data_IF_148014985873
#
_entry.id   IF_148014985873
#
_cell.length_a   1.000
_cell.length_b   1.000
_cell.length_c   1.000
_cell.angle_alpha   90.00
_cell.angle_beta   90.00
_cell.angle_gamma   90.00
#
_symmetry.space_group_name_H-M   'P 1'
#
loop_
_entity.id
_entity.type
_entity.pdbx_description
1 polymer ?
#
# COMPACT_ATOMS: atom_id res chain seq x y z
N UNK A 1 11.54 18.14 -7.92
CA UNK A 1 12.04 17.08 -7.78
C UNK A 1 12.18 16.22 -7.04
N UNK A 2 12.10 14.90 -7.23
CA UNK A 2 12.70 14.37 -5.95
C UNK A 2 13.75 14.27 -5.77
N UNK A 3 14.35 13.93 -3.88
CA UNK A 3 15.71 13.75 -3.14
C UNK A 3 15.42 12.69 -2.61
N UNK A 4 14.80 11.65 -2.13
CA UNK A 4 14.89 10.48 -2.37
C UNK A 4 13.81 9.13 -2.84
N UNK A 5 14.15 8.17 -3.31
CA UNK A 5 13.37 7.30 -3.92
C UNK A 5 13.95 6.24 -3.66
N UNK A 6 12.83 5.13 -3.03
CA UNK A 6 13.73 3.97 -2.08
C UNK A 6 12.42 2.63 -2.70
N UNK A 7 12.87 1.78 -3.04
CA UNK A 7 12.01 0.41 -3.39
C UNK A 7 12.24 -0.59 -2.56
N UNK A 8 10.48 -0.71 -2.23
CA UNK A 8 10.57 -1.74 -0.80
C UNK A 8 9.83 -2.97 -1.75
N UNK A 9 10.80 -3.65 -2.08
CA UNK A 9 10.85 -4.77 -2.93
C UNK A 9 9.80 -6.12 -2.34
N UNK A 10 9.46 -6.50 -1.02
CA UNK A 10 8.67 -7.01 -0.31
C UNK A 10 7.13 -6.52 -0.40
N UNK A 11 7.49 -5.27 0.59
CA UNK A 11 6.09 -4.53 0.12
C UNK A 11 5.32 -4.31 -1.40
N UNK A 12 6.04 -4.53 -2.13
CA UNK A 12 6.03 -3.43 -4.16
C UNK A 12 5.40 -2.60 -3.78
N UNK A 13 6.06 -1.65 -2.93
CA UNK A 13 5.56 -0.39 -3.06
C UNK A 13 7.39 0.66 -3.51
N UNK A 14 7.18 1.87 -4.33
CA UNK A 14 7.86 2.51 -4.64
C UNK A 14 7.63 3.91 -3.85
N UNK A 15 8.43 4.45 -2.68
CA UNK A 15 8.30 5.31 -2.28
C UNK A 15 8.97 6.65 -2.89
N UNK A 16 8.62 8.08 -2.73
CA UNK A 16 9.35 9.02 -3.09
C UNK A 16 9.05 10.05 -2.72
N UNK A 17 10.30 10.78 -1.87
CA UNK A 17 10.10 12.39 -1.26
C UNK A 17 10.88 13.04 -2.15
N UNK A 18 9.78 14.50 -2.45
CA UNK A 18 9.95 15.28 -3.13
C UNK A 18 10.78 16.95 -2.31
N UNK A 19 11.21 17.62 -3.18
CA UNK A 19 11.33 18.34 -2.02
C UNK A 19 10.87 19.83 -1.54
N UNK A 20 9.48 19.59 -1.84
CA UNK A 20 8.61 20.65 -1.21
C UNK A 20 7.84 19.74 -0.21
N UNK A 21 8.85 18.37 0.52
CA UNK A 21 8.26 17.76 1.39
C UNK A 21 7.25 16.43 1.15
N UNK A 22 6.47 16.95 0.52
CA UNK A 22 5.79 15.88 -0.27
C UNK A 22 6.19 14.08 -0.58
N UNK A 23 5.75 13.42 0.24
CA UNK A 23 6.18 11.53 -0.08
C UNK A 23 5.55 11.08 -1.23
N UNK A 24 5.38 10.40 -1.66
CA UNK A 24 4.10 9.58 -1.91
C UNK A 24 4.63 8.07 -2.02
N UNK A 25 4.20 6.95 -2.27
CA UNK A 25 4.13 5.04 -1.82
C UNK A 25 3.15 5.04 -2.96
N UNK A 26 3.91 4.57 -4.16
CA UNK A 26 3.31 4.43 -5.05
C UNK A 26 3.06 2.76 -4.88
N UNK A 27 1.99 1.90 -5.27
CA UNK A 27 2.14 0.15 -5.31
C UNK A 27 2.65 -0.16 -6.58
N UNK A 28 3.77 -1.19 -7.15
CA UNK A 28 4.30 -1.48 -8.32
C UNK A 28 3.21 -1.66 -9.31
N UNK A 29 2.12 -2.60 -8.93
CA UNK A 29 0.74 -2.50 -9.81
C UNK A 29 -0.01 -1.16 -9.99
N UNK A 30 0.00 -0.45 -9.55
CA UNK A 30 -0.45 1.37 -9.89
C UNK A 30 0.69 1.80 -10.85
N UNK A 31 2.02 1.54 -10.52
CA UNK A 31 2.85 1.91 -11.51
C UNK A 31 2.44 1.52 -12.89
N UNK A 32 2.57 0.07 -12.58
CA UNK A 32 2.55 -1.38 -14.18
C UNK A 32 1.53 -0.71 -14.93
N UNK A 33 -0.03 -0.56 -14.05
CA UNK A 33 -1.42 -0.17 -14.88
C UNK A 33 -1.39 0.41 -15.28
N UNK A 34 -0.95 1.87 -14.94
CA UNK A 34 -0.62 3.35 -15.25
C UNK A 34 0.17 3.76 -15.96
N UNK A 35 1.58 2.20 -16.50
CA UNK A 35 2.89 2.36 -17.50
C UNK A 35 2.22 2.72 -18.54
N UNK A 36 2.71 4.02 -19.68
CA UNK A 36 2.19 4.53 -20.89
C UNK A 36 3.04 3.56 -21.74
N UNK A 37 2.44 2.35 -22.36
CA UNK A 37 3.71 2.29 -23.50
C UNK A 37 3.99 3.46 -24.55
N UNK A 38 5.08 3.91 -24.64
CA UNK A 38 5.63 4.68 -25.74
C UNK A 38 4.94 5.15 -26.60
N UNK A 39 4.19 4.38 -27.23
CA UNK A 39 3.06 4.61 -28.53
C UNK A 39 2.03 3.49 -27.84
N UNK A 40 0.92 4.33 -28.43
CA UNK A 40 -0.81 4.50 -28.05
C UNK A 40 -1.26 4.68 -27.10
N UNK A 41 -2.16 6.34 -26.78
CA UNK A 41 -2.93 7.08 -25.78
C UNK A 41 -4.36 6.48 -26.26
N UNK A 42 -4.55 5.16 -26.75
CA UNK A 42 -5.29 4.57 -27.77
C UNK A 42 -5.97 3.54 -27.10
N UNK A 43 -5.24 2.55 -26.56
CA UNK A 43 -5.67 1.76 -25.17
C UNK A 43 -7.04 1.42 -24.84
N UNK A 44 -8.29 1.50 -25.42
CA UNK A 44 -9.36 1.29 -24.97
C UNK A 44 -9.32 0.47 -23.75
N UNK A 45 -8.49 -0.86 -23.71
CA UNK A 45 -8.47 -2.11 -22.85
C UNK A 45 -7.61 -1.64 -21.81
N UNK A 46 -8.17 -2.10 -20.55
CA UNK A 46 -7.28 -1.98 -19.26
C UNK A 46 -5.86 -2.56 -19.50
N UNK A 47 -5.22 -2.72 -18.98
CA UNK A 47 -3.68 -3.63 -18.35
C UNK A 47 -4.51 -4.24 -16.72
N UNK A 48 -4.54 -5.37 -16.90
CA UNK A 48 -5.05 -6.58 -15.79
C UNK A 48 -3.88 -7.34 -15.93
N UNK A 49 -4.14 -8.52 -14.89
CA UNK A 49 -3.37 -9.41 -14.30
C UNK A 49 -2.13 -8.74 -13.79
N UNK A 50 -2.08 -8.23 -13.27
CA UNK A 50 -0.63 -7.10 -12.68
C UNK A 50 -0.58 -7.13 -11.35
N UNK A 51 -1.47 -7.62 -10.52
CA UNK A 51 -1.51 -8.12 -8.50
C UNK A 51 -0.54 -8.40 -7.89
N UNK A 52 0.50 -9.10 -8.99
CA UNK A 52 1.87 -9.62 -8.36
C UNK A 52 2.95 -9.05 -9.28
N UNK A 53 2.52 -8.01 -9.66
CA UNK A 53 3.55 -7.43 -10.38
C UNK A 53 5.09 -6.90 -9.06
N UNK A 54 6.17 -6.44 -9.69
CA UNK A 54 7.57 -6.10 -8.87
C UNK A 54 8.02 -5.37 -9.97
N UNK A 55 8.77 -4.51 -9.48
CA UNK A 55 10.24 -3.61 -9.95
C UNK A 55 11.59 -4.47 -9.51
N UNK A 56 12.43 -4.49 -10.76
CA UNK A 56 13.29 -5.52 -10.56
C UNK A 56 14.71 -4.27 -10.81
N UNK A 57 14.80 -2.92 -11.30
CA UNK A 57 14.98 -1.84 -11.45
C UNK A 57 14.52 -1.04 -11.82
N UNK A 58 15.43 0.54 -11.49
CA UNK A 58 14.80 1.83 -11.79
C UNK A 58 16.47 2.40 -12.29
N UNK A 59 16.11 3.13 -13.35
CA UNK A 59 17.21 3.30 -13.90
C UNK A 59 17.16 5.25 -14.34
N UNK A 60 17.83 5.96 -13.96
CA UNK A 60 18.48 7.06 -14.25
C UNK A 60 17.82 7.61 -15.46
N UNK A 61 17.08 8.56 -16.02
CA UNK A 61 17.16 8.89 -17.07
C UNK A 61 17.04 10.36 -17.40
N UNK A 62 18.62 11.00 -17.15
CA UNK A 62 19.08 12.13 -16.44
C UNK A 62 18.42 13.14 -15.77
N UNK A 63 17.89 14.41 -16.10
CA UNK A 63 17.42 15.14 -15.00
C UNK A 63 15.74 14.93 -14.95
N UNK A 64 15.43 14.28 -15.94
CA UNK A 64 13.68 14.75 -16.25
C UNK A 64 13.02 13.30 -15.50
N UNK A 65 13.70 12.31 -15.21
CA UNK A 65 12.61 11.31 -14.47
C UNK A 65 13.68 9.96 -14.25
N UNK A 66 12.85 8.90 -14.24
CA UNK A 66 13.35 7.12 -14.55
C UNK A 66 12.80 6.25 -15.08
N UNK A 67 13.18 5.16 -15.82
CA UNK A 67 12.67 4.11 -16.33
C UNK A 67 12.96 2.77 -15.11
N UNK A 68 11.34 2.60 -14.95
CA UNK A 68 11.31 1.24 -14.29
C UNK A 68 11.31 -0.13 -15.45
N UNK A 69 11.61 -0.87 -14.70
CA UNK A 69 11.81 -2.59 -15.48
C UNK A 69 10.90 -3.15 -14.44
N UNK A 70 10.45 -3.88 -14.81
CA UNK A 70 8.83 -4.62 -14.06
C UNK A 70 9.75 -6.23 -14.49
N UNK A 71 9.16 -7.03 -13.57
CA UNK A 71 9.36 -8.53 -13.32
C UNK A 71 8.76 -9.05 -14.19
N UNK A 72 7.02 -8.24 -15.00
CA UNK A 72 6.58 -9.41 -15.74
C UNK A 72 7.13 -9.12 -17.29
N UNK A 73 8.33 -8.30 -17.07
CA UNK A 73 8.93 -8.66 -18.85
C UNK A 73 8.65 -6.97 -19.08
N UNK A 74 7.98 -6.30 -18.63
CA UNK A 74 8.09 -4.83 -19.09
C UNK A 74 8.72 -4.04 -18.99
N UNK A 75 9.61 -3.43 -19.63
CA UNK A 75 11.23 -2.85 -19.13
C UNK A 75 11.00 -1.18 -19.98
N UNK A 76 10.12 -1.13 -20.69
CA UNK A 76 9.52 0.26 -21.31
C UNK A 76 9.17 1.57 -20.83
N UNK A 77 8.81 1.21 -19.55
CA UNK A 77 8.01 2.20 -19.18
C UNK A 77 9.36 3.48 -18.61
N UNK A 78 9.07 4.55 -18.98
CA UNK A 78 9.39 5.93 -18.35
C UNK A 78 8.42 6.75 -17.52
N UNK A 79 8.83 7.07 -16.71
CA UNK A 79 8.22 8.63 -15.54
C UNK A 79 8.92 9.39 -15.56
N UNK A 80 8.59 10.53 -15.88
CA UNK A 80 8.79 11.86 -15.47
C UNK A 80 8.69 12.21 -14.20
N UNK A 81 9.06 12.88 -13.46
CA UNK A 81 8.94 13.60 -12.20
C UNK A 81 7.33 14.33 -12.11
N UNK A 82 7.59 14.85 -13.09
CA UNK A 82 5.75 15.18 -13.21
C UNK A 82 4.91 14.43 -12.85
N UNK A 83 4.91 13.35 -13.84
CA UNK A 83 4.30 12.20 -14.07
C UNK A 83 4.52 11.10 -12.83
N UNK A 84 5.21 10.99 -12.13
CA UNK A 84 5.44 10.43 -10.86
C UNK A 84 4.36 11.36 -9.95
N UNK A 85 4.51 12.71 -9.47
CA UNK A 85 4.12 14.02 -8.57
C UNK A 85 2.47 13.57 -9.22
N UNK A 86 1.79 13.46 -10.09
CA UNK A 86 0.89 13.68 -10.68
C UNK A 86 -0.13 12.44 -9.99
N UNK A 87 0.73 10.86 -10.52
CA UNK A 87 0.44 9.81 -10.04
C UNK A 87 0.41 9.47 -8.49
N UNK A 88 1.13 10.27 -7.40
CA UNK A 88 0.87 10.50 -6.31
C UNK A 88 -0.32 11.06 -5.54
N UNK A 89 0.13 12.29 -6.17
CA UNK A 89 -1.48 13.57 -5.62
C UNK A 89 -2.80 12.79 -5.81
N UNK A 90 -3.00 12.32 -7.07
CA UNK A 90 -3.91 11.24 -7.71
C UNK A 90 -4.32 10.22 -6.99
N UNK A 91 -3.33 9.31 -6.52
CA UNK A 91 -3.51 8.10 -5.98
C UNK A 91 -4.69 7.39 -6.26
N UNK A 92 -5.55 7.55 -5.29
CA UNK A 92 -6.92 7.22 -4.43
C UNK A 92 -7.89 7.33 -5.84
N UNK A 93 -8.02 8.58 -6.58
CA UNK A 93 -8.89 8.84 -7.43
C UNK A 93 -8.60 8.00 -9.08
N UNK A 94 -7.32 7.94 -9.45
CA UNK A 94 -7.07 7.33 -10.40
C UNK A 94 -7.14 5.40 -9.85
N UNK A 95 -7.10 5.37 -8.95
CA UNK A 95 -7.15 3.70 -8.41
C UNK A 95 -8.22 3.61 -8.56
N UNK A 96 -9.39 3.97 -7.85
CA UNK A 96 -10.54 3.68 -8.02
C UNK A 96 -11.34 3.80 -9.83
N UNK A 97 -10.73 4.57 -10.41
CA UNK A 97 -11.38 5.11 -11.83
C UNK A 97 -10.72 3.33 -12.32
N UNK A 98 -9.41 3.02 -11.83
CA UNK A 98 -8.85 1.98 -12.89
C UNK A 98 -9.83 0.62 -12.20
N UNK A 99 -9.90 0.67 -10.78
CA UNK A 99 -10.86 -0.60 -10.68
C UNK A 99 -12.39 -1.03 -11.09
N UNK A 100 -13.18 0.58 -11.17
CA UNK A 100 -13.93 0.47 -12.20
C UNK A 100 -13.71 -0.08 -13.53
N UNK A 101 -13.10 0.59 -14.48
CA UNK A 101 -12.53 0.25 -15.92
C UNK A 101 -12.26 -1.12 -15.61
N UNK A 102 -11.97 -2.04 -14.77
CA UNK A 102 -11.53 -3.26 -14.84
C UNK A 102 -12.92 -4.27 -14.45
N UNK A 103 -13.66 -3.34 -13.73
CA UNK A 103 -15.05 -4.46 -13.66
C UNK A 103 -15.85 -4.01 -14.25
N UNK A 104 -16.01 -2.77 -15.30
CA UNK A 104 -16.82 -2.69 -16.30
C UNK A 104 -16.70 -3.81 -17.53
N UNK A 105 -14.74 -4.06 -17.72
CA UNK A 105 -14.51 -4.80 -18.91
C UNK A 105 -14.57 -6.33 -18.53
N UNK A 106 -15.20 -6.69 -16.97
CA UNK A 106 -15.49 -7.67 -16.96
C UNK A 106 -14.50 -8.74 -16.24
N UNK A 107 -13.32 -8.23 -15.85
CA UNK A 107 -11.73 -8.54 -15.01
C UNK A 107 -12.34 -8.13 -13.40
N UNK A 108 -12.38 -9.30 -12.26
CA UNK A 108 -12.14 -8.86 -11.14
C UNK A 108 -10.66 -8.97 -11.01
N UNK A 109 -10.12 -7.80 -9.97
CA UNK A 109 -8.84 -8.29 -9.59
C UNK A 109 -8.49 -9.68 -8.81
N UNK A 110 -7.50 -10.35 -8.85
CA UNK A 110 -6.64 -11.49 -8.21
C UNK A 110 -6.50 -11.20 -6.83
N UNK A 111 -7.30 -11.36 -6.20
CA UNK A 111 -7.10 -10.90 -4.58
C UNK A 111 -6.49 -12.59 -4.29
N UNK A 112 -5.34 -12.56 -3.37
CA UNK A 112 -4.91 -13.99 -2.59
C UNK A 112 -6.03 -14.75 -2.25
N UNK A 113 -6.64 -15.80 -2.88
CA UNK A 113 -7.55 -17.02 -2.68
C UNK A 113 -7.08 -17.69 -1.30
N UNK A 114 -5.42 -17.65 -0.78
CA UNK A 114 -5.50 -18.40 0.18
C UNK A 114 -5.73 -17.65 1.69
N UNK A 115 -6.49 -18.23 2.73
CA UNK A 115 -6.65 -17.76 3.98
C UNK A 115 -4.67 -17.35 4.57
N UNK A 116 -4.87 -16.67 5.04
CA UNK A 116 -3.13 -15.87 5.46
C UNK A 116 -3.41 -15.52 6.83
N UNK A 117 -2.28 -15.98 7.45
CA UNK A 117 -2.38 -16.45 8.90
C UNK A 117 -1.24 -15.40 9.53
N UNK A 118 -1.48 -13.86 10.17
CA UNK A 118 -0.26 -13.09 10.40
C UNK A 118 -0.51 -13.11 11.97
N UNK A 119 0.78 -12.51 12.63
CA UNK A 119 0.78 -11.91 13.89
C UNK A 119 0.70 -10.71 14.05
N UNK A 120 -0.39 -10.22 15.03
CA UNK A 120 -0.66 -8.50 15.58
C UNK A 120 0.19 -8.49 16.59
N UNK A 121 1.02 -7.30 16.71
CA UNK A 121 1.64 -7.19 18.09
C UNK A 121 1.08 -5.92 18.13
N UNK A 122 0.94 -5.56 19.44
CA UNK A 122 -0.14 -4.18 19.99
C UNK A 122 1.51 -3.91 20.87
N UNK A 123 1.55 -2.95 21.15
CA UNK A 123 2.42 -2.30 21.95
C UNK A 123 1.84 -0.93 22.38
N UNK A 124 2.64 -0.47 23.75
CA UNK A 124 2.46 0.36 24.92
C UNK A 124 1.02 0.98 25.13
N UNK A 125 0.04 1.55 25.55
CA UNK A 125 -0.88 2.00 25.86
C UNK A 125 -2.45 1.38 24.97
N UNK A 126 -1.25 1.13 23.35
CA UNK A 126 -2.70 0.58 22.99
C UNK A 126 -2.87 -0.66 23.37
N UNK A 127 -1.46 -1.54 23.76
CA UNK A 127 -1.87 -2.97 23.92
C UNK A 127 -2.63 -3.04 25.88
N UNK A 128 -2.39 -1.67 26.70
CA UNK A 128 -3.04 -1.71 27.82
C UNK A 128 -4.58 -1.67 28.04
N UNK A 129 -4.95 -1.06 26.72
CA UNK A 129 -6.30 -0.48 26.61
C UNK A 129 -7.34 -1.46 25.66
N UNK A 130 -6.60 -2.28 24.90
CA UNK A 130 -6.69 -3.48 24.61
C UNK A 130 -6.76 -4.87 25.33
N UNK A 131 -5.74 -4.65 26.55
CA UNK A 131 -5.69 -6.06 27.42
C UNK A 131 -5.50 -7.14 26.63
N UNK A 132 -4.18 -6.86 25.31
CA UNK A 132 -3.93 -7.49 24.45
C UNK A 132 -2.61 -6.90 24.03
N UNK A 133 -0.94 -7.98 24.01
CA UNK A 133 0.05 -7.55 23.62
C UNK A 133 0.36 -8.29 22.06
N UNK A 134 -0.34 -9.48 21.51
CA UNK A 134 -0.68 -9.89 20.78
C UNK A 134 -1.76 -10.70 20.00
N UNK A 135 -1.73 -10.60 19.03
CA UNK A 135 -3.02 -12.44 18.43
C UNK A 135 -2.63 -12.66 17.13
N UNK A 136 -2.98 -13.85 16.62
CA UNK A 136 -3.33 -14.02 15.51
C UNK A 136 -3.92 -13.84 14.77
N UNK A 137 -4.16 -13.38 13.92
CA UNK A 137 -5.21 -13.59 12.79
C UNK A 137 -5.34 -14.17 11.67
N UNK A 138 -6.04 -15.02 11.39
CA UNK A 138 -6.54 -15.42 9.74
C UNK A 138 -7.42 -14.24 8.85
N UNK A 139 -6.50 -13.61 8.01
CA UNK A 139 -7.28 -12.89 7.03
C UNK A 139 -7.92 -13.31 6.07
N UNK A 140 -9.20 -12.81 5.95
CA UNK A 140 -10.18 -13.09 4.71
C UNK A 140 -9.20 -12.74 2.98
N UNK A 141 -9.51 -13.05 2.11
CA UNK A 141 -9.23 -12.81 0.84
C UNK A 141 -9.42 -11.39 0.73
N UNK A 142 -10.49 -10.63 1.24
CA UNK A 142 -11.10 -9.42 1.26
C UNK A 142 -9.72 -8.26 1.71
N UNK A 143 -8.53 -8.78 2.67
CA UNK A 143 -7.81 -7.97 3.12
C UNK A 143 -6.54 -8.05 2.80
N UNK A 144 -5.72 -7.47 2.07
CA UNK A 144 -4.59 -7.37 1.07
C UNK A 144 -3.67 -6.49 1.83
N UNK A 145 -3.76 -5.61 2.41
CA UNK A 145 -2.82 -4.31 3.14
C UNK A 145 -3.26 -3.71 4.16
N UNK A 146 -2.55 -3.10 4.77
CA UNK A 146 -2.62 -2.35 5.88
C UNK A 146 -3.93 -1.98 6.05
N UNK A 147 -4.16 -1.14 5.17
CA UNK A 147 -5.62 -0.35 5.17
C UNK A 147 -6.31 -0.96 5.47
N UNK A 148 -6.62 -2.02 4.33
CA UNK A 148 -7.87 -3.25 5.03
C UNK A 148 -7.68 -3.62 6.02
N UNK A 149 -6.50 -3.95 6.66
CA UNK A 149 -6.38 -4.84 7.75
C UNK A 149 -6.98 -3.92 8.95
N UNK A 150 -6.31 -2.68 8.80
CA UNK A 150 -6.85 -1.67 9.68
C UNK A 150 -8.61 -1.63 10.00
N UNK A 151 -9.27 -1.33 8.71
CA UNK A 151 -10.02 -1.65 8.84
C UNK A 151 -11.22 -2.55 9.44
N UNK A 152 -10.70 -3.84 8.96
CA UNK A 152 -10.98 -4.90 9.87
C UNK A 152 -10.91 -4.81 11.14
N UNK A 153 -9.54 -4.61 11.88
CA UNK A 153 -9.81 -4.64 13.32
C UNK A 153 -10.51 -3.10 13.99
N UNK A 154 -11.24 -2.57 13.08
CA UNK A 154 -12.16 -1.54 13.62
C UNK A 154 -13.26 -2.16 13.32
N UNK A 155 -13.85 -2.68 12.78
CA UNK A 155 -14.75 -3.37 12.46
C UNK A 155 -15.64 -4.94 13.58
N UNK A 156 -14.09 -5.49 13.90
CA UNK A 156 -13.77 -6.23 14.72
C UNK A 156 -13.60 -5.86 16.54
N UNK A 157 -13.38 -5.05 16.66
CA UNK A 157 -13.24 -3.98 17.71
C UNK A 157 -14.11 -2.81 17.65
N UNK A 158 -15.12 -2.66 18.16
CA UNK A 158 -15.54 -1.09 17.31
C UNK A 158 -15.60 -0.04 18.79
N UNK A 159 -15.24 -0.51 20.27
CA UNK A 159 -14.64 0.46 20.75
C UNK A 159 -13.73 0.82 20.88
N UNK A 160 -12.99 -0.09 20.60
CA UNK A 160 -11.36 0.25 19.77
C UNK A 160 -10.96 1.11 18.64
N UNK A 161 -11.91 1.50 17.34
CA UNK A 161 -11.94 1.66 16.41
C UNK A 161 -11.24 3.29 15.99
N UNK A 162 -11.35 4.06 17.05
CA UNK A 162 -10.98 5.16 17.09
C UNK A 162 -8.99 5.14 16.67
N UNK A 163 -8.38 3.69 17.93
CA UNK A 163 -7.44 3.54 17.85
C UNK A 163 -6.78 3.02 16.63
N UNK A 164 -7.32 2.53 15.38
CA UNK A 164 -6.80 2.08 14.35
C UNK A 164 -6.72 2.56 13.13
N UNK A 165 -7.10 4.07 13.63
CA UNK A 165 -6.87 5.30 12.79
C UNK A 165 -5.43 5.03 12.14
N UNK A 166 -5.04 5.07 10.75
CA UNK A 166 -4.01 5.10 10.03
C UNK A 166 -2.85 6.43 10.69
N UNK A 167 -3.42 7.36 10.90
CA UNK A 167 -2.52 8.88 11.41
C UNK A 167 -2.24 8.65 12.83
N UNK A 168 -2.86 7.90 13.89
CA UNK A 168 -2.47 7.61 15.06
C UNK A 168 -1.29 6.96 15.11
N UNK A 169 -1.31 5.90 14.16
CA UNK A 169 -0.32 4.68 14.37
C UNK A 169 1.20 4.41 13.58
N UNK A 170 1.92 4.25 14.12
CA UNK A 170 2.92 3.85 13.15
C UNK A 170 3.00 2.05 13.30
N UNK A 171 3.21 1.95 12.17
CA UNK A 171 3.11 0.71 11.83
C UNK A 171 4.34 -0.37 10.96
N UNK A 172 4.99 -1.56 11.66
CA UNK A 172 5.99 -1.90 11.10
C UNK A 172 4.75 -3.68 10.32
N UNK A 173 5.54 -3.97 9.24
CA UNK A 173 5.46 -5.46 8.93
C UNK A 173 6.97 -6.23 8.91
N UNK A 174 6.90 -7.15 9.39
CA UNK A 174 8.52 -7.93 9.48
C UNK A 174 9.37 -6.46 9.97
N UNK A 175 9.22 -6.06 10.61
CA UNK A 175 10.35 -5.11 11.63
C UNK A 175 10.68 -3.89 10.35
N UNK A 176 9.99 -3.77 9.15
CA UNK A 176 10.41 -2.55 8.60
C UNK A 176 8.85 -1.64 8.55
N UNK A 177 9.47 -0.62 8.52
CA UNK A 177 8.38 0.66 8.39
C UNK A 177 7.32 0.12 7.06
N UNK A 178 5.87 0.40 7.14
CA UNK A 178 4.82 -0.31 6.32
C UNK A 178 3.53 1.33 6.94
N UNK A 179 3.51 1.35 5.58
CA UNK A 179 2.22 2.36 4.57
C UNK A 179 1.06 1.22 4.86
N UNK A 180 -0.21 2.11 4.45
CA UNK A 180 -1.35 1.80 4.48
C UNK A 180 -1.21 1.05 3.04
N UNK A 181 -0.59 0.88 2.04
CA UNK A 181 -0.62 0.59 0.98
C UNK A 181 0.20 -1.06 0.91
N UNK A 182 0.81 -0.87 2.09
CA UNK A 182 1.94 -2.62 2.49
C UNK A 182 1.22 -3.71 2.58
N UNK A 183 1.51 -4.13 1.37
CA UNK A 183 1.06 -5.74 1.22
C UNK A 183 0.69 -6.80 2.08
N UNK A 184 0.03 -7.36 2.85
CA UNK A 184 0.16 -8.42 3.54
C UNK A 184 0.03 -10.24 3.34
N UNK A 185 1.09 -10.96 3.46
CA UNK A 185 1.31 -12.05 3.00
C UNK A 185 1.53 -12.95 4.25
N UNK A 186 1.44 -14.31 4.01
CA UNK A 186 0.99 -15.35 5.11
C UNK A 186 2.60 -15.33 5.91
N UNK A 187 2.03 -15.50 7.02
CA UNK A 187 3.09 -14.96 8.39
C UNK A 187 4.46 -14.34 8.57
N UNK A 188 3.30 -12.98 7.99
CA UNK A 188 3.86 -11.79 8.52
C UNK A 188 3.42 -11.21 10.05
N UNK A 189 4.40 -10.33 10.43
CA UNK A 189 4.25 -9.93 11.89
C UNK A 189 3.93 -8.82 11.67
N UNK A 190 3.39 -8.22 12.02
CA UNK A 190 2.40 -7.01 12.04
C UNK A 190 2.49 -6.09 13.20
N UNK A 191 2.89 -4.71 13.44
CA UNK A 191 3.36 -4.31 14.77
C UNK A 191 2.50 -3.04 14.97
N UNK A 192 1.60 -2.84 15.41
CA UNK A 192 1.23 -1.05 16.12
C UNK A 192 1.59 -1.08 17.14
N UNK A 193 2.26 0.35 17.01
CA UNK A 193 2.90 1.74 17.45
C UNK A 193 1.87 2.65 17.84
N UNK A 194 1.11 3.18 18.39
CA UNK A 194 0.86 4.53 18.58
C UNK A 194 1.65 5.72 18.75
N UNK A 195 1.18 6.71 17.81
CA UNK A 195 2.08 8.10 17.65
C UNK A 195 2.06 8.65 18.67
N UNK A 196 0.94 8.76 19.46
CA UNK A 196 1.28 9.52 20.53
C UNK A 196 0.95 8.79 21.86
N UNK A 197 1.49 9.09 23.30
CA UNK A 197 0.96 8.37 24.37
C UNK A 197 -0.11 8.90 24.79
N UNK A 198 -1.30 9.78 24.28
CA UNK A 198 -2.70 10.21 24.39
C UNK A 198 -2.97 9.55 23.39
N UNK A 199 -4.51 8.91 23.85
CA UNK A 199 -5.14 7.76 23.18
C UNK A 199 -6.47 9.01 22.94
N UNK A 200 -6.64 8.75 21.60
CA UNK A 200 -8.08 9.50 21.50
C UNK A 200 -9.15 9.07 22.12
N UNK A 201 -10.22 9.62 22.58
CA UNK A 201 -11.31 8.84 23.59
C UNK A 201 -11.70 7.72 22.85
N UNK A 202 -12.10 6.99 23.53
CA UNK A 202 -12.78 5.86 23.22
C UNK A 202 -13.64 5.76 23.74
N UNK A 203 -15.02 4.56 23.02
CA UNK A 203 -15.82 4.15 24.14
C UNK A 203 -15.39 2.91 25.33
N UNK A 204 -15.80 2.95 26.24
CA UNK A 204 -15.55 2.02 27.19
C UNK A 204 -15.69 1.02 26.76
N UNK A 205 -14.15 0.54 26.70
CA UNK A 205 -14.73 -1.31 26.11
C UNK A 205 -14.74 -2.39 27.35
N UNK A 206 -16.50 -2.85 26.85
CA UNK A 206 -17.17 -3.48 27.75
C UNK A 206 -16.42 -5.22 27.75
#
# INVERSE_FOLDING_TARGET
>A
MPNAIELHQKSRILSIKFNDGNRFDLPCEYLRVFSKAAEVRTMTEPVVGKETVNITAIEPQGQYGIRIIFDDGHDTSIYSWDTLYQLGTNYQQNWQAYLKKIQDYGYTRQLPTATRRIKILYFAHLAQKLRLETETLELPPTVTDISTLLHLLSLRKPGAAPLFASNQLRITVNRQFAEGLTRLDDGDEVALVPNSPILPPTPDLI
#
